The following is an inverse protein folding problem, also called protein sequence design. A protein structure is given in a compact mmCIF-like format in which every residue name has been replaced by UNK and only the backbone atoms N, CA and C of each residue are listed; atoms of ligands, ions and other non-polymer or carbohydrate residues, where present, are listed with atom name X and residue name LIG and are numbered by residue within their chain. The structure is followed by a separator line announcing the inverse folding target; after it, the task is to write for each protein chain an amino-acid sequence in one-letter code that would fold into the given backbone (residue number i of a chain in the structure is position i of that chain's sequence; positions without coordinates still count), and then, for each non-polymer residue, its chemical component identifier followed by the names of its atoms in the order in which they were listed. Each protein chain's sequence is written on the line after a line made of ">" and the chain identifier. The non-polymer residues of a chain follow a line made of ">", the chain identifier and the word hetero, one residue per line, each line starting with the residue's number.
data_IF_338433991014
#
_entry.id   IF_338433991014
#
_cell.length_a   1.000
_cell.length_b   1.000
_cell.length_c   1.000
_cell.angle_alpha   90.00
_cell.angle_beta   90.00
_cell.angle_gamma   90.00
#
_symmetry.space_group_name_H-M   'P 1'
#
loop_
_entity.id
_entity.type
_entity.pdbx_description
1 polymer ?
#
# COMPACT_ATOMS: atom_id res chain seq x y z
N UNK A 1 -0.80 42.31 -67.38
CA UNK A 1 -0.71 41.02 -67.63
C UNK A 1 0.36 40.36 -66.83
N UNK A 2 1.41 41.20 -66.58
CA UNK A 2 2.31 40.21 -65.41
C UNK A 2 1.22 40.08 -64.34
N UNK A 3 0.59 40.72 -63.95
CA UNK A 3 -0.10 40.74 -62.19
C UNK A 3 -1.10 38.95 -61.71
N UNK A 4 -1.23 38.87 -63.09
CA UNK A 4 -2.07 37.48 -62.81
C UNK A 4 -1.05 36.40 -62.54
N UNK A 5 0.02 36.47 -63.28
CA UNK A 5 0.72 35.40 -63.14
C UNK A 5 1.77 35.51 -61.50
N UNK A 6 1.86 36.32 -61.26
CA UNK A 6 2.37 36.86 -59.60
C UNK A 6 1.59 35.67 -58.88
N UNK A 7 0.06 36.39 -58.48
CA UNK A 7 -1.28 35.87 -58.01
C UNK A 7 -1.01 34.58 -57.75
N UNK A 8 -1.32 34.08 -59.69
CA UNK A 8 -1.11 32.31 -59.45
C UNK A 8 -0.34 31.42 -58.76
N UNK A 9 0.82 32.15 -58.76
CA UNK A 9 2.28 31.51 -58.22
C UNK A 9 2.20 31.87 -56.69
N UNK A 10 1.79 32.36 -56.32
CA UNK A 10 1.85 32.69 -54.72
C UNK A 10 0.56 32.02 -54.16
N UNK A 11 -0.47 31.72 -54.86
CA UNK A 11 -1.40 30.85 -54.81
C UNK A 11 -1.21 29.53 -54.43
N UNK A 12 -0.31 28.41 -55.80
CA UNK A 12 0.46 27.83 -55.73
C UNK A 12 0.95 26.80 -54.60
N UNK A 13 2.27 28.54 -53.82
CA UNK A 13 2.96 28.01 -52.85
C UNK A 13 2.28 27.87 -51.97
N UNK A 14 1.05 28.62 -51.54
CA UNK A 14 0.39 28.43 -50.48
C UNK A 14 -0.97 27.28 -50.66
N UNK A 15 -1.09 26.87 -51.25
CA UNK A 15 -1.60 24.98 -51.14
C UNK A 15 -0.36 24.04 -51.29
N UNK A 16 0.72 24.43 -52.07
CA UNK A 16 1.72 23.41 -51.45
C UNK A 16 1.88 23.63 -49.51
N UNK A 17 2.38 24.77 -49.48
CA UNK A 17 2.60 24.78 -48.16
C UNK A 17 1.42 24.15 -46.55
N UNK A 18 0.15 24.15 -47.26
CA UNK A 18 -0.67 23.79 -46.68
C UNK A 18 -1.02 22.24 -46.80
N UNK A 19 -0.81 21.56 -47.71
CA UNK A 19 -0.64 20.73 -48.05
C UNK A 19 0.80 19.92 -47.26
N UNK A 20 2.10 20.13 -47.26
CA UNK A 20 2.90 20.11 -46.63
C UNK A 20 2.63 20.20 -45.20
N UNK A 21 2.08 20.90 -44.53
CA UNK A 21 1.80 21.20 -42.81
C UNK A 21 0.63 20.03 -42.76
N UNK A 22 -0.41 19.54 -43.59
CA UNK A 22 -1.36 18.82 -43.17
C UNK A 22 -0.91 17.07 -43.23
N UNK A 23 0.23 16.97 -44.21
CA UNK A 23 0.72 15.61 -44.61
C UNK A 23 1.96 15.26 -43.09
N UNK A 24 2.73 16.44 -42.72
CA UNK A 24 3.28 17.01 -41.40
C UNK A 24 2.08 16.40 -39.95
N UNK A 25 1.26 17.09 -39.95
CA UNK A 25 0.38 16.92 -39.23
C UNK A 25 0.03 15.46 -38.46
N UNK A 26 -0.37 14.78 -39.97
CA UNK A 26 -0.88 13.07 -39.99
C UNK A 26 0.36 12.46 -39.77
N UNK A 27 1.99 12.60 -40.21
CA UNK A 27 2.67 11.83 -40.12
C UNK A 27 3.04 12.26 -38.09
N UNK A 28 2.86 13.00 -37.69
CA UNK A 28 2.77 13.51 -35.93
C UNK A 28 1.92 12.79 -35.21
N UNK A 29 0.80 12.42 -35.62
CA UNK A 29 -0.40 11.92 -35.33
C UNK A 29 -0.26 10.29 -35.60
N UNK A 30 0.33 10.01 -36.17
CA UNK A 30 0.69 8.14 -36.83
C UNK A 30 1.66 7.60 -35.81
N UNK A 31 1.79 9.05 -35.70
CA UNK A 31 3.64 8.45 -34.04
C UNK A 31 2.96 8.16 -33.31
N UNK A 32 1.79 9.40 -32.68
CA UNK A 32 1.51 9.23 -31.52
C UNK A 32 0.60 7.74 -30.90
N UNK A 33 0.04 7.83 -32.44
CA UNK A 33 -0.81 6.33 -32.11
C UNK A 33 0.19 4.96 -32.25
N UNK A 34 1.41 5.17 -32.54
CA UNK A 34 2.08 3.98 -32.67
C UNK A 34 2.79 3.79 -31.10
N UNK A 35 2.76 5.03 -30.68
CA UNK A 35 3.34 4.86 -29.11
C UNK A 35 2.26 4.79 -28.21
N UNK A 36 0.97 5.24 -28.34
CA UNK A 36 -0.15 4.47 -27.51
C UNK A 36 -0.07 3.11 -27.76
N UNK A 37 -0.24 2.26 -29.02
CA UNK A 37 -0.34 1.11 -29.29
C UNK A 37 0.71 0.45 -28.36
N UNK A 38 2.17 0.93 -28.81
CA UNK A 38 2.92 0.07 -28.07
C UNK A 38 2.33 -0.03 -26.68
N UNK A 39 2.24 1.22 -26.13
CA UNK A 39 2.10 1.51 -24.01
C UNK A 39 0.99 0.36 -24.08
N UNK A 40 -0.14 0.44 -24.36
CA UNK A 40 -1.28 -0.49 -24.42
C UNK A 40 -1.35 -2.19 -24.33
N UNK A 41 -0.95 -2.45 -25.74
CA UNK A 41 0.48 -3.58 -25.59
C UNK A 41 0.73 -4.36 -24.37
N UNK A 42 1.72 -3.43 -23.77
CA UNK A 42 2.75 -3.78 -22.53
C UNK A 42 1.98 -3.70 -21.32
N UNK A 43 0.87 -2.70 -21.46
CA UNK A 43 -0.22 -2.80 -19.84
C UNK A 43 -0.97 -4.33 -20.04
N UNK A 44 -1.43 -4.60 -21.35
CA UNK A 44 -2.28 -5.80 -21.69
C UNK A 44 -1.39 -6.85 -21.13
N UNK A 45 0.22 -7.15 -21.75
CA UNK A 45 0.86 -8.14 -20.86
C UNK A 45 0.68 -8.09 -19.68
N UNK A 46 1.08 -6.44 -18.90
CA UNK A 46 1.18 -6.81 -17.44
C UNK A 46 -0.03 -7.29 -17.00
N UNK A 47 -1.30 -7.14 -17.06
CA UNK A 47 -2.61 -7.38 -16.58
C UNK A 47 -2.72 -8.65 -16.76
N UNK A 48 -2.21 -9.48 -17.84
CA UNK A 48 -1.84 -10.94 -18.53
C UNK A 48 -1.29 -11.64 -16.97
N UNK A 49 -0.38 -10.97 -16.81
CA UNK A 49 0.71 -11.58 -15.81
C UNK A 49 0.09 -11.49 -14.16
N UNK A 50 -0.31 -10.32 -13.78
CA UNK A 50 -1.02 -9.96 -12.68
C UNK A 50 -2.47 -11.25 -12.63
N UNK A 51 -3.08 -11.75 -13.55
CA UNK A 51 -3.85 -12.60 -13.51
C UNK A 51 -3.48 -13.75 -13.36
N UNK A 52 -2.06 -13.85 -14.20
CA UNK A 52 -2.03 -15.27 -13.92
C UNK A 52 -1.30 -15.52 -12.21
N UNK A 53 -0.68 -14.23 -11.68
CA UNK A 53 -0.05 -14.47 -10.24
C UNK A 53 -1.27 -14.24 -9.20
N UNK A 54 -2.28 -13.95 -9.74
CA UNK A 54 -3.68 -13.65 -8.80
C UNK A 54 -4.17 -15.23 -8.89
N UNK A 55 -4.40 -15.85 -9.68
CA UNK A 55 -4.51 -17.45 -9.85
C UNK A 55 -4.07 -18.55 -9.07
N UNK A 56 -2.42 -17.88 -9.18
CA UNK A 56 -1.77 -18.98 -8.25
C UNK A 56 -1.49 -18.87 -6.59
N UNK A 57 -1.50 -17.61 -6.28
CA UNK A 57 -2.13 -17.48 -5.04
C UNK A 57 -3.60 -17.79 -4.80
N UNK A 58 -4.53 -17.75 -5.41
CA UNK A 58 -5.95 -17.95 -4.81
C UNK A 58 -5.59 -19.97 -4.92
N UNK A 59 -5.04 -20.53 -5.64
CA UNK A 59 -4.56 -22.02 -5.32
C UNK A 59 -3.84 -22.15 -4.37
N UNK A 60 -2.96 -21.60 -3.64
CA UNK A 60 -2.13 -21.41 -2.41
C UNK A 60 -2.59 -20.92 -1.37
N UNK A 61 -4.49 -20.21 -1.34
CA UNK A 61 -4.94 -19.88 0.16
C UNK A 61 -5.83 -21.06 0.00
N UNK A 62 -6.18 -21.65 -1.27
CA UNK A 62 -7.03 -22.51 -0.82
C UNK A 62 -6.69 -23.81 -0.55
N UNK A 63 -5.21 -24.39 -0.66
CA UNK A 63 -4.89 -25.26 -0.44
C UNK A 63 -4.10 -25.30 1.20
N UNK A 64 -3.97 -24.18 1.55
CA UNK A 64 -3.84 -23.55 2.92
C UNK A 64 -4.83 -23.62 3.89
N UNK A 65 -6.22 -23.26 3.32
CA UNK A 65 -7.38 -23.83 4.40
C UNK A 65 -7.49 -24.86 4.27
N UNK A 66 -7.11 -26.07 3.29
CA UNK A 66 -7.77 -27.55 3.63
C UNK A 66 -6.42 -28.18 4.52
N UNK A 67 -5.37 -27.27 4.32
CA UNK A 67 -4.41 -27.57 5.74
C UNK A 67 -4.81 -27.31 6.72
N UNK A 68 -5.62 -26.00 7.26
CA UNK A 68 -6.03 -25.36 8.45
C UNK A 68 -6.94 -26.22 9.07
N UNK A 69 -8.00 -26.59 8.03
CA UNK A 69 -8.95 -27.54 8.42
C UNK A 69 -8.91 -28.89 8.86
N UNK A 70 -7.54 -29.20 8.36
CA UNK A 70 -7.01 -30.69 8.69
C UNK A 70 -6.65 -30.53 10.20
N UNK A 71 -5.69 -29.73 10.20
CA UNK A 71 -5.28 -29.28 11.74
C UNK A 71 -6.36 -29.07 12.80
N UNK A 72 -7.46 -28.08 12.34
CA UNK A 72 -8.23 -27.66 13.55
C UNK A 72 -8.80 -29.16 13.93
N UNK A 73 -9.37 -30.38 12.67
CA UNK A 73 -9.48 -31.50 13.50
C UNK A 73 -8.89 -32.23 13.98
N UNK A 74 -7.61 -32.63 13.78
CA UNK A 74 -6.16 -33.02 14.74
C UNK A 74 -6.51 -32.50 16.01
N UNK A 75 -6.54 -31.21 16.06
CA UNK A 75 -6.86 -30.45 17.32
C UNK A 75 -7.77 -30.97 18.84
N UNK A 76 -9.18 -30.99 17.70
CA UNK A 76 -9.63 -31.50 18.42
C UNK A 76 -9.73 -33.21 18.74
N UNK A 77 -9.73 -33.73 18.00
CA UNK A 77 -9.30 -34.75 18.37
C UNK A 77 -8.01 -35.38 19.54
N UNK A 78 -6.91 -34.57 19.48
CA UNK A 78 -6.17 -34.13 20.67
C UNK A 78 -6.72 -33.46 21.94
N UNK A 79 -7.33 -32.46 21.96
CA UNK A 79 -7.91 -31.90 22.79
C UNK A 79 -9.45 -33.27 23.49
N UNK A 80 -9.80 -33.93 22.81
CA UNK A 80 -10.85 -35.13 22.79
C UNK A 80 -10.09 -36.39 23.80
N UNK A 81 -8.76 -36.61 23.04
CA UNK A 81 -8.45 -37.63 23.98
C UNK A 81 -7.53 -37.01 25.24
N UNK A 82 -7.20 -36.00 25.43
CA UNK A 82 -6.41 -35.21 26.32
C UNK A 82 -7.81 -35.16 27.41
N UNK A 83 -9.06 -35.22 27.56
CA UNK A 83 -10.10 -35.12 28.26
C UNK A 83 -10.19 -36.62 28.63
N UNK A 84 -10.06 -37.36 28.21
CA UNK A 84 -10.13 -38.57 28.36
C UNK A 84 -9.30 -39.68 29.13
N UNK A 85 -7.63 -38.93 29.02
CA UNK A 85 -7.14 -39.11 30.15
C UNK A 85 -7.16 -38.96 31.58
N UNK A 86 -7.16 -39.91 32.43
CA UNK A 86 -7.49 -40.01 33.68
C UNK A 86 -6.04 -39.35 34.69
N UNK A 87 -6.01 -38.22 33.98
CA UNK A 87 -4.63 -37.35 34.78
C UNK A 87 -5.46 -36.53 35.84
N UNK A 88 -4.87 -35.99 37.22
CA UNK A 88 -5.37 -35.61 38.20
C UNK A 88 -5.77 -33.63 37.28
N UNK A 89 -6.36 -32.82 37.70
CA UNK A 89 -6.74 -31.53 37.57
C UNK A 89 -5.53 -30.51 37.17
N UNK A 90 -4.43 -30.92 38.25
CA UNK A 90 -3.44 -29.99 38.26
C UNK A 90 -2.53 -30.42 36.79
N UNK A 91 -2.49 -31.78 36.89
CA UNK A 91 -1.71 -32.73 35.75
C UNK A 91 -2.46 -31.88 33.77
N UNK A 92 -3.49 -32.09 33.57
CA UNK A 92 -3.65 -30.93 32.61
C UNK A 92 -3.65 -29.91 32.63
N UNK A 93 -3.66 -29.04 33.51
CA UNK A 93 -3.29 -27.04 34.24
C UNK A 93 -2.21 -27.09 33.67
N UNK A 94 -1.13 -28.42 34.18
CA UNK A 94 -0.06 -27.95 33.40
C UNK A 94 0.33 -28.20 32.01
N UNK A 95 -0.18 -29.40 31.52
CA UNK A 95 0.26 -30.01 30.41
C UNK A 95 -0.82 -28.35 29.09
N UNK A 96 -1.89 -27.57 29.67
CA UNK A 96 -2.10 -26.88 29.22
C UNK A 96 -1.21 -25.33 28.84
N UNK A 97 -1.00 -25.07 30.02
CA UNK A 97 0.05 -23.80 30.17
C UNK A 97 1.68 -24.33 29.86
N UNK A 98 1.70 -25.64 29.53
CA UNK A 98 3.05 -25.63 28.77
C UNK A 98 2.75 -25.94 27.43
N UNK A 99 1.79 -26.42 26.47
CA UNK A 99 1.65 -26.52 25.27
C UNK A 99 0.99 -24.48 24.73
N UNK A 100 0.24 -23.92 25.64
CA UNK A 100 0.22 -22.46 25.13
C UNK A 100 1.29 -21.83 25.46
N UNK A 101 2.42 -21.97 26.26
CA UNK A 101 3.57 -21.45 26.05
C UNK A 101 4.89 -22.01 24.70
N UNK A 102 4.54 -22.93 24.70
CA UNK A 102 4.86 -23.54 23.20
C UNK A 102 4.41 -23.10 21.86
N UNK A 103 3.32 -22.70 22.02
CA UNK A 103 2.85 -22.59 20.67
C UNK A 103 3.00 -20.55 20.77
N UNK A 104 3.19 -20.26 22.02
CA UNK A 104 2.93 -18.35 21.62
C UNK A 104 4.62 -18.53 21.42
N UNK A 105 5.76 -19.29 22.09
CA UNK A 105 7.17 -19.95 21.46
C UNK A 105 7.86 -19.59 20.19
N UNK A 106 6.49 -20.52 19.53
CA UNK A 106 6.41 -20.91 18.56
C UNK A 106 6.23 -19.92 17.31
N UNK A 107 5.17 -19.54 17.35
CA UNK A 107 4.60 -17.96 17.08
C UNK A 107 5.34 -17.15 16.94
N UNK A 108 5.95 -17.06 17.62
CA UNK A 108 7.10 -15.86 18.11
C UNK A 108 8.60 -16.23 17.31
N UNK A 109 8.93 -17.84 16.64
CA UNK A 109 9.37 -18.15 15.92
C UNK A 109 9.13 -18.23 14.36
N UNK A 110 7.71 -18.00 14.12
CA UNK A 110 7.71 -17.60 12.52
C UNK A 110 7.83 -15.93 12.75
N UNK A 111 8.80 -16.55 11.12
CA UNK A 111 9.45 -14.86 10.99
C UNK A 111 9.19 -13.50 11.42
N UNK A 112 10.05 -12.52 11.66
CA UNK A 112 9.06 -11.47 12.54
C UNK A 112 8.55 -10.68 11.47
N UNK A 113 7.41 -10.37 11.91
CA UNK A 113 6.22 -10.14 11.21
C UNK A 113 7.01 -8.25 10.57
N UNK A 114 7.11 -8.34 8.99
CA UNK A 114 7.84 -7.64 8.18
C UNK A 114 7.70 -6.04 9.12
N UNK A 115 8.74 -5.32 9.72
CA UNK A 115 8.35 -3.94 10.51
C UNK A 115 7.47 -2.92 9.74
N UNK A 116 6.47 -2.18 9.75
CA UNK A 116 6.31 -1.46 9.24
C UNK A 116 7.13 -0.35 8.83
N UNK A 117 8.64 -0.24 9.29
CA UNK A 117 9.25 0.75 9.06
C UNK A 117 9.86 0.31 7.64
N UNK A 118 9.89 -1.14 7.20
CA UNK A 118 11.00 -2.00 5.99
C UNK A 118 9.72 -1.78 4.64
N UNK A 119 10.68 -0.69 3.63
CA UNK A 119 9.93 -0.99 2.18
C UNK A 119 10.23 -2.19 1.46
N UNK A 120 9.33 -2.79 0.80
CA UNK A 120 9.37 -3.60 0.06
C UNK A 120 10.04 -3.03 -1.60
N UNK A 121 10.63 -3.62 -2.09
CA UNK A 121 11.08 -2.59 -3.57
C UNK A 121 9.82 -1.91 -4.11
N UNK A 122 8.56 -2.71 -4.45
CA UNK A 122 7.55 -2.31 -5.00
C UNK A 122 7.40 -0.68 -4.28
N UNK A 123 7.17 -0.77 -2.66
CA UNK A 123 6.60 0.19 -2.51
C UNK A 123 8.12 1.51 -2.38
N UNK A 124 9.12 1.33 -2.23
CA UNK A 124 10.12 2.49 -2.13
C UNK A 124 9.94 2.60 -3.52
N UNK A 125 9.82 2.14 -4.73
CA UNK A 125 9.74 2.39 -5.93
C UNK A 125 8.42 3.56 -6.31
N UNK A 126 7.31 2.94 -5.55
CA UNK A 126 6.04 3.92 -6.12
C UNK A 126 6.25 5.40 -4.51
N UNK A 127 7.08 5.01 -3.67
CA UNK A 127 7.66 6.07 -3.21
C UNK A 127 8.44 7.34 -4.03
N UNK A 128 9.60 6.91 -4.19
CA UNK A 128 10.59 7.48 -4.97
C UNK A 128 9.89 8.22 -5.97
N UNK A 129 9.13 7.12 -7.39
CA UNK A 129 7.99 8.15 -8.22
C UNK A 129 7.77 8.96 -7.88
N UNK A 130 6.20 8.90 -6.91
CA UNK A 130 5.51 10.24 -5.79
C UNK A 130 5.85 11.16 -6.05
N UNK A 131 7.54 11.13 -5.07
CA UNK A 131 8.48 12.15 -4.49
C UNK A 131 8.83 12.99 -5.89
N UNK A 132 8.88 12.33 -6.70
CA UNK A 132 9.70 13.51 -8.14
C UNK A 132 8.38 14.16 -8.59
N UNK A 133 6.75 14.33 -8.86
CA UNK A 133 6.37 15.26 -9.06
C UNK A 133 4.89 15.64 -8.15
N UNK A 134 4.84 14.50 -7.60
CA UNK A 134 3.56 14.25 -7.07
C UNK A 134 2.61 13.58 -7.30
N UNK A 135 2.75 12.72 -8.67
CA UNK A 135 1.96 12.51 -9.19
C UNK A 135 1.38 11.06 -8.72
N UNK A 136 -0.02 11.48 -8.68
CA UNK A 136 -0.88 10.38 -7.77
C UNK A 136 -0.61 9.12 -8.20
N UNK A 137 -0.62 8.90 -9.80
CA UNK A 137 -0.79 7.90 -10.49
C UNK A 137 0.74 6.51 -9.91
N UNK A 138 1.51 7.09 -9.01
CA UNK A 138 2.54 6.68 -8.64
C UNK A 138 2.42 5.77 -7.63
N UNK A 139 0.69 6.03 -6.87
CA UNK A 139 0.54 5.58 -5.85
C UNK A 139 -0.66 4.66 -5.93
N UNK A 140 -1.22 4.53 -7.21
CA UNK A 140 -2.79 3.65 -7.70
C UNK A 140 -2.31 2.55 -7.71
N UNK A 141 -3.17 1.54 -6.94
CA UNK A 141 -2.99 0.15 -6.57
C UNK A 141 -2.43 -0.01 -5.48
N UNK A 142 -1.84 0.36 -4.39
CA UNK A 142 -1.27 0.73 -3.07
C UNK A 142 -2.25 -0.03 -2.45
N UNK A 143 -2.08 -0.58 -1.47
CA UNK A 143 -2.45 -1.15 -0.37
C UNK A 143 -2.70 -0.10 0.52
N UNK A 144 -4.10 0.29 1.58
CA UNK A 144 -4.13 0.93 3.00
C UNK A 144 -2.51 1.03 3.75
N UNK A 145 -2.24 -0.22 3.69
CA UNK A 145 -1.24 -0.57 4.70
C UNK A 145 0.05 0.16 3.98
N UNK A 146 0.48 -0.50 2.55
CA UNK A 146 1.40 0.42 1.55
C UNK A 146 1.37 2.07 2.26
N UNK A 147 0.28 2.40 1.80
CA UNK A 147 0.17 4.16 1.91
C UNK A 147 0.53 4.66 3.67
N UNK A 148 0.32 3.32 4.61
CA UNK A 148 0.98 4.14 5.67
C UNK A 148 2.34 3.69 5.92
N UNK A 149 2.82 3.12 5.34
CA UNK A 149 4.42 2.76 5.37
C UNK A 149 5.15 3.25 4.77
N UNK A 150 4.36 3.95 3.39
CA UNK A 150 5.54 5.36 3.33
C UNK A 150 5.09 6.01 3.62
N UNK A 151 3.85 6.73 4.42
CA UNK A 151 4.08 7.63 5.37
C UNK A 151 4.77 7.96 6.40
N UNK A 152 5.57 6.65 7.10
CA UNK A 152 6.15 6.25 7.85
C UNK A 152 7.36 6.57 7.59
N UNK A 153 7.96 6.12 6.33
CA UNK A 153 8.92 6.19 6.10
C UNK A 153 9.49 8.06 5.56
N UNK A 154 8.81 8.30 4.74
CA UNK A 154 8.60 9.91 4.89
C UNK A 154 8.97 10.49 6.38
N UNK A 155 8.40 10.33 7.31
CA UNK A 155 8.35 10.73 8.94
C UNK A 155 9.65 10.76 9.28
N UNK A 156 10.31 8.97 8.71
CA UNK A 156 11.70 8.37 9.33
C UNK A 156 13.03 9.61 9.05
N UNK A 157 12.96 9.68 7.32
CA UNK A 157 13.82 10.20 6.84
C UNK A 157 13.79 11.96 6.88
N UNK A 158 12.75 12.11 7.31
CA UNK A 158 11.91 13.78 7.57
C UNK A 158 12.14 14.45 6.49
N UNK A 159 11.27 13.99 5.58
CA UNK A 159 10.54 14.32 3.99
C UNK A 159 9.79 14.80 4.05
N UNK A 160 9.48 15.58 5.31
CA UNK A 160 7.81 16.74 5.40
C UNK A 160 7.23 17.13 4.43
N UNK A 161 7.99 17.41 3.41
CA UNK A 161 7.12 17.73 2.08
C UNK A 161 6.24 16.28 1.31
N UNK A 162 7.12 15.41 1.10
CA UNK A 162 6.15 14.14 0.49
C UNK A 162 5.41 13.38 1.73
N UNK A 163 5.66 13.47 2.95
CA UNK A 163 4.89 12.77 3.77
C UNK A 163 3.49 14.25 3.77
N UNK A 164 3.36 15.65 3.67
CA UNK A 164 2.43 16.54 3.72
C UNK A 164 1.60 15.76 2.17
N UNK A 165 2.45 15.30 0.92
CA UNK A 165 1.43 15.33 -0.08
C UNK A 165 0.91 14.01 0.11
N UNK A 166 0.80 13.02 1.03
CA UNK A 166 0.27 11.52 1.39
C UNK A 166 -1.26 11.99 2.29
N UNK A 167 -1.30 13.04 2.65
CA UNK A 167 -2.41 12.98 3.40
C UNK A 167 -3.61 13.69 2.12
N UNK A 168 -4.69 13.48 2.81
CA UNK A 168 -6.04 13.55 1.98
C UNK A 168 -5.93 15.09 1.94
N UNK A 169 -6.57 15.02 0.67
CA UNK A 169 -6.78 16.81 -0.14
C UNK A 169 -8.11 16.95 0.01
N UNK A 170 -9.08 16.41 0.11
CA UNK A 170 -10.49 17.12 1.08
C UNK A 170 -10.57 18.17 1.61
N UNK A 171 -10.71 19.24 0.88
CA UNK A 171 -10.96 20.42 1.54
C UNK A 171 -11.78 20.41 3.01
N UNK A 172 -12.84 18.94 2.98
CA UNK A 172 -13.62 19.17 4.32
C UNK A 172 -12.75 18.40 5.38
N UNK A 173 -11.33 17.81 4.95
CA UNK A 173 -10.81 16.52 6.09
C UNK A 173 -9.32 17.61 6.34
N UNK A 174 -9.10 18.52 5.61
CA UNK A 174 -7.89 19.11 5.29
C UNK A 174 -7.79 19.90 6.88
N UNK A 175 -7.07 19.38 8.05
CA UNK A 175 -6.83 20.40 9.04
C UNK A 175 -5.94 21.45 9.40
N UNK A 176 -4.60 21.45 8.14
CA UNK A 176 -3.48 22.46 8.74
C UNK A 176 -2.86 22.87 6.67
N UNK A 177 -2.33 23.73 6.77
CA UNK A 177 -1.77 23.72 5.21
C UNK A 177 -0.57 23.35 5.27
N UNK A 178 0.57 22.69 4.20
CA UNK A 178 1.83 22.65 3.95
C UNK A 178 2.51 23.24 4.57
N UNK A 179 2.59 24.90 4.55
CA UNK A 179 3.37 25.54 5.15
C UNK A 179 3.04 25.50 6.81
N UNK A 180 1.91 25.17 7.01
CA UNK A 180 1.39 24.79 9.04
C UNK A 180 2.58 23.59 9.13
N UNK A 181 2.28 22.65 8.42
CA UNK A 181 2.86 21.20 8.49
C UNK A 181 4.62 21.13 8.69
N UNK A 182 5.15 21.75 7.50
CA UNK A 182 6.52 22.10 7.62
C UNK A 182 6.52 22.92 8.71
N UNK A 183 5.91 23.87 9.36
CA UNK A 183 6.42 24.80 10.69
C UNK A 183 6.37 24.30 11.93
N UNK A 184 5.93 22.87 12.30
CA UNK A 184 5.88 21.60 13.30
C UNK A 184 7.46 21.61 13.85
N UNK A 185 7.38 22.16 15.02
CA UNK A 185 8.92 21.59 15.67
C UNK A 185 9.24 20.40 15.46
N UNK A 186 10.43 19.28 15.43
CA UNK A 186 11.21 18.41 15.64
C UNK A 186 10.61 17.91 16.95
N UNK A 187 10.60 18.92 18.01
CA UNK A 187 10.33 18.30 19.26
C UNK A 187 8.92 17.42 19.17
N UNK A 188 8.04 18.02 18.54
CA UNK A 188 6.71 17.39 18.04
C UNK A 188 6.27 15.97 17.44
N UNK A 189 7.72 16.14 16.40
CA UNK A 189 7.28 15.13 15.20
C UNK A 189 7.58 13.62 16.47
N UNK A 190 7.67 12.70 15.31
CA UNK A 190 7.43 11.34 16.11
C UNK A 190 8.81 11.15 16.21
N UNK A 191 9.54 10.74 17.45
CA UNK A 191 10.88 10.29 17.47
C UNK A 191 11.78 9.15 17.63
N UNK A 192 10.35 8.01 18.11
CA UNK A 192 10.25 6.95 18.92
C UNK A 192 9.30 5.66 17.70
N UNK A 193 10.03 5.35 16.90
CA UNK A 193 9.34 4.34 15.74
C UNK A 193 8.79 3.01 16.40
N UNK A 194 9.45 2.63 17.88
CA UNK A 194 9.48 1.67 18.52
C UNK A 194 7.96 1.04 18.54
N UNK A 195 7.17 1.52 18.61
CA UNK A 195 5.52 0.85 18.36
C UNK A 195 5.42 0.24 16.87
N UNK A 196 6.26 0.50 15.79
CA UNK A 196 5.64 0.87 14.47
C UNK A 196 6.82 -0.58 14.19
N UNK A 197 8.07 -0.80 15.09
CA UNK A 197 8.75 -1.83 14.97
C UNK A 197 8.41 -3.00 15.37
N UNK A 198 7.90 -3.07 16.26
CA UNK A 198 7.59 -4.20 17.37
C UNK A 198 6.17 -4.27 17.06
N UNK A 199 5.56 -3.60 15.53
CA UNK A 199 4.17 -4.23 15.85
C UNK A 199 3.77 -5.70 15.41
N UNK A 200 2.76 -6.10 16.67
CA UNK A 200 2.00 -7.40 15.88
C UNK A 200 0.65 -7.35 15.89
N UNK A 201 0.35 -8.62 15.68
CA UNK A 201 -1.19 -9.01 15.68
C UNK A 201 -2.24 -7.81 14.59
N UNK A 202 -1.69 -7.53 13.52
CA UNK A 202 -1.90 -6.20 12.52
C UNK A 202 -3.14 -7.03 11.63
N UNK A 203 -4.20 -6.19 11.12
CA UNK A 203 -5.27 -6.09 10.93
C UNK A 203 -5.76 -4.94 10.07
N UNK A 204 -6.21 -5.42 9.34
CA UNK A 204 -6.75 -4.04 8.26
C UNK A 204 -8.53 -3.93 7.98
N UNK A 205 -9.31 -3.03 8.48
CA UNK A 205 -10.40 -3.26 8.60
C UNK A 205 -11.01 -1.79 7.27
N UNK A 206 -11.68 -2.21 6.10
CA UNK A 206 -12.30 -1.37 5.19
C UNK A 206 -13.54 -1.28 4.80
N UNK A 207 -14.02 0.01 5.30
CA UNK A 207 -15.75 -0.10 4.87
C UNK A 207 -16.00 1.58 4.37
N UNK A 208 -16.29 0.98 3.11
CA UNK A 208 -16.92 2.11 2.03
C UNK A 208 -15.97 3.80 2.35
N UNK A 209 -14.80 3.59 1.34
CA UNK A 209 -14.24 4.28 1.05
C UNK A 209 -13.03 4.55 2.72
N UNK A 210 -13.45 4.06 3.52
CA UNK A 210 -12.09 4.49 4.70
C UNK A 210 -11.42 3.15 5.34
N UNK A 211 -10.40 2.76 6.09
CA UNK A 211 -9.51 1.93 6.26
C UNK A 211 -8.69 2.57 7.13
N UNK A 212 -8.75 1.64 8.58
CA UNK A 212 -8.36 1.46 9.81
C UNK A 212 -7.37 0.10 9.68
N UNK A 213 -5.94 0.84 9.79
CA UNK A 213 -4.95 -0.33 10.18
C UNK A 213 -4.61 -0.41 11.54
N UNK A 214 -5.18 -1.30 12.55
CA UNK A 214 -4.85 -1.72 13.68
C UNK A 214 -3.68 -2.88 14.01
N UNK A 215 -3.20 -2.40 15.25
CA UNK A 215 -1.81 -2.81 15.64
C UNK A 215 -1.79 -3.03 17.16
N UNK A 216 -0.55 -3.95 17.35
CA UNK A 216 -0.74 -3.61 18.98
C UNK A 216 1.10 -4.07 19.31
N UNK A 217 1.55 -3.15 20.19
CA UNK A 217 2.91 -3.06 20.68
C UNK A 217 3.25 -2.99 21.86
N UNK A 218 4.11 -3.73 22.33
CA UNK A 218 4.78 -3.65 23.38
C UNK A 218 5.94 -2.82 23.91
N UNK A 219 6.20 -2.03 22.53
CA UNK A 219 7.31 -0.70 23.09
C UNK A 219 6.75 0.09 24.08
N UNK A 220 5.70 -0.13 24.16
CA UNK A 220 5.79 1.19 25.95
C UNK A 220 5.42 0.60 27.09
N UNK A 221 4.91 -1.25 27.38
CA UNK A 221 5.09 -1.87 27.76
C UNK A 221 5.75 -2.77 28.86
N UNK A 222 6.33 -2.26 30.17
CA UNK A 222 7.53 -2.87 30.59
C UNK A 222 7.35 -4.04 31.14
N UNK A 223 5.91 -5.06 31.10
CA UNK A 223 5.29 -5.91 31.36
C UNK A 223 5.05 -6.84 29.93
N UNK A 224 6.14 -8.26 29.73
CA UNK A 224 5.81 -8.78 29.13
C UNK A 224 4.74 -9.74 29.95
N UNK A 225 3.34 -9.93 29.33
CA UNK A 225 2.34 -10.57 29.16
C UNK A 225 1.09 -9.53 29.47
N UNK A 226 -0.02 -9.45 28.43
CA UNK A 226 -1.16 -9.28 28.23
C UNK A 226 -1.87 -7.17 28.74
N UNK A 227 -1.04 -6.70 28.33
CA UNK A 227 -1.71 -5.46 27.78
C UNK A 227 -0.63 -4.59 26.69
N UNK A 228 -0.85 -5.39 25.83
CA UNK A 228 -0.50 -4.26 24.58
C UNK A 228 -1.34 -3.65 23.90
N UNK A 229 -0.80 -2.07 24.40
CA UNK A 229 -1.32 -1.22 23.45
C UNK A 229 -2.25 -1.59 22.10
N UNK A 230 -3.27 -1.17 21.74
CA UNK A 230 -3.85 -1.02 20.29
C UNK A 230 -3.76 0.62 19.91
N UNK A 231 -3.01 0.32 18.79
CA UNK A 231 -2.87 1.76 17.89
C UNK A 231 -3.63 1.28 16.59
N UNK A 232 -4.25 2.86 16.28
CA UNK A 232 -5.18 2.48 14.79
C UNK A 232 -4.62 3.53 14.14
N UNK A 233 -4.87 3.78 12.86
CA UNK A 233 -4.11 4.60 11.65
C UNK A 233 -5.09 4.20 10.53
N UNK A 234 -5.73 5.84 10.22
CA UNK A 234 -6.55 6.08 9.45
C UNK A 234 -6.24 6.20 8.12
N UNK A 235 -6.92 6.16 7.24
CA UNK A 235 -6.78 5.70 5.79
C UNK A 235 -8.01 6.70 5.41
N UNK A 236 -8.31 7.10 4.30
CA UNK A 236 -9.81 7.83 3.42
C UNK A 236 -9.30 7.05 1.68
N UNK A 237 -9.55 6.86 1.30
CA UNK A 237 -10.10 6.46 -0.16
C UNK A 237 -9.85 8.23 -1.34
N UNK A 238 -9.77 8.55 -1.90
CA UNK A 238 -10.51 9.50 -2.89
C UNK A 238 -10.96 9.36 -3.94
N UNK A 239 -11.62 10.27 -4.45
CA UNK A 239 -12.14 9.51 -5.73
C UNK A 239 -11.93 8.90 -6.98
N UNK A 240 -10.22 9.11 -6.98
CA UNK A 240 -9.63 8.32 -7.86
C UNK A 240 -9.00 7.26 -7.55
N UNK A 241 -9.41 6.77 -6.88
CA UNK A 241 -9.71 5.27 -6.03
C UNK A 241 -7.67 5.41 -5.31
N UNK A 242 -7.50 6.23 -4.89
CA UNK A 242 -5.98 6.15 -4.27
C UNK A 242 -6.68 6.33 -3.13
N UNK A 243 -5.95 5.68 -1.77
CA UNK A 243 -5.89 5.64 -0.37
C UNK A 243 -4.86 7.00 -0.04
N UNK A 244 -5.55 7.74 1.20
CA UNK A 244 -4.66 8.61 1.59
C UNK A 244 -4.77 8.83 3.09
N UNK A 245 -3.73 9.59 3.91
CA UNK A 245 -3.52 9.75 5.21
C UNK A 245 -4.32 10.67 5.51
N UNK A 246 -5.27 10.16 6.60
CA UNK A 246 -6.00 11.39 7.41
C UNK A 246 -5.07 12.50 8.29
N UNK A 247 -5.48 13.40 8.38
CA UNK A 247 -5.03 14.31 8.91
C UNK A 247 -4.85 14.23 10.61
N UNK A 248 -5.18 13.38 11.54
CA UNK A 248 -5.58 12.77 12.50
C UNK A 248 -5.46 11.33 12.59
N UNK A 249 -3.91 11.00 12.17
CA UNK A 249 -4.10 9.38 11.59
C UNK A 249 -3.81 8.25 12.43
N UNK A 250 -3.25 8.69 13.41
CA UNK A 250 -3.17 7.79 15.10
C UNK A 250 -4.02 7.71 15.94
N UNK A 251 -4.75 7.03 16.59
CA UNK A 251 -5.95 6.76 17.50
C UNK A 251 -5.78 5.98 18.50
#
# INVERSE_FOLDING_TARGET
>A
MKDNKLISFLSMIIVILVVAALVYMFYLQNQKIEGLNAELNMKDQTISQLETEKQTLVQEIEGNKVKIAELESDLSSLQSEMESLDLDSEAREYVKRAMDKFFNDYLDQVEPAESFMDLTDNELNSYNSFKEDYNDMALTGLSPLSIMKLYLHAEKIKDYDTQYELYTRDEDQVMWTKEEHLSIPESDRVKDFGIFETATRRTITINEGEAIVSWYSNHDSEAYNEDSWQYDFRLTMDDNGIWRVGFIPMQ
#
